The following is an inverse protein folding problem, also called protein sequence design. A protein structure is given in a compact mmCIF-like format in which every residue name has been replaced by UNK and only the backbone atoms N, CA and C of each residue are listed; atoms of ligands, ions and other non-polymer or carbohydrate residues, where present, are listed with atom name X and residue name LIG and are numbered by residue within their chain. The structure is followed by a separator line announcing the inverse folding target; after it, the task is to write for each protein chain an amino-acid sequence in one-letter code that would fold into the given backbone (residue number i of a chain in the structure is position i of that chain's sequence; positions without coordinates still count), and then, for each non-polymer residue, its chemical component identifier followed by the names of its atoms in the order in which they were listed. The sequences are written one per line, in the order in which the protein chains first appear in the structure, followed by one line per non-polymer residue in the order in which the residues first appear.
data_IF_944949747429
#
_entry.id   IF_944949747429
#
_cell.length_a   1.000
_cell.length_b   1.000
_cell.length_c   1.000
_cell.angle_alpha   90.00
_cell.angle_beta   90.00
_cell.angle_gamma   90.00
#
_symmetry.space_group_name_H-M   'P 1'
#
loop_
_entity.id
_entity.type
_entity.pdbx_description
1 polymer ?
#
# COMPACT_ATOMS: atom_id res chain seq x y z
N UNK A 1 -6.77 18.60 -19.86
CA UNK A 1 -5.78 18.48 -20.94
C UNK A 1 -4.77 17.64 -19.54
N UNK A 2 -5.04 16.10 -19.82
CA UNK A 2 -3.93 15.37 -18.98
C UNK A 2 -4.02 13.85 -19.98
N UNK A 3 -4.10 13.59 -20.70
CA UNK A 3 -4.68 12.59 -21.18
C UNK A 3 -3.91 11.44 -21.64
N UNK A 4 -2.41 11.59 -21.82
CA UNK A 4 -1.45 11.38 -21.97
C UNK A 4 -0.05 10.61 -20.95
N UNK A 5 -0.02 10.15 -19.72
CA UNK A 5 0.86 9.16 -19.45
C UNK A 5 0.08 8.06 -19.17
N UNK A 6 1.25 6.92 -19.64
CA UNK A 6 0.87 5.43 -19.69
C UNK A 6 0.69 4.68 -18.51
N UNK A 7 0.23 5.41 -17.37
CA UNK A 7 -0.30 5.02 -16.19
C UNK A 7 -1.68 5.64 -15.39
N UNK A 8 -2.37 6.06 -15.96
CA UNK A 8 -3.15 6.89 -16.36
C UNK A 8 -4.65 5.97 -15.87
N UNK A 9 -4.86 4.82 -16.15
CA UNK A 9 -5.66 3.95 -15.74
C UNK A 9 -5.25 3.44 -14.10
N UNK A 10 -4.01 3.41 -13.76
CA UNK A 10 -3.40 2.84 -12.63
C UNK A 10 -3.62 4.61 -11.46
N UNK A 11 -3.62 5.12 -12.25
CA UNK A 11 -4.22 6.85 -11.46
C UNK A 11 -6.02 6.97 -10.55
N UNK A 12 -6.57 6.44 -11.72
CA UNK A 12 -7.89 6.19 -11.33
C UNK A 12 -8.30 5.40 -10.79
N UNK A 13 -7.52 4.07 -10.67
CA UNK A 13 -7.41 2.83 -9.56
C UNK A 13 -7.42 3.73 -8.32
N UNK A 14 -6.30 4.11 -7.99
CA UNK A 14 -6.06 4.43 -7.13
C UNK A 14 -6.89 6.33 -6.36
N UNK A 15 -7.47 7.06 -7.36
CA UNK A 15 -8.59 7.94 -7.23
C UNK A 15 -9.65 7.30 -6.51
N UNK A 16 -10.11 6.35 -7.28
CA UNK A 16 -11.29 5.95 -7.00
C UNK A 16 -11.10 4.68 -5.35
N UNK A 17 -10.13 4.31 -5.69
CA UNK A 17 -10.14 3.52 -3.99
C UNK A 17 -9.74 4.70 -2.56
N UNK A 18 -9.02 5.54 -2.90
CA UNK A 18 -8.53 6.62 -2.05
C UNK A 18 -10.01 7.02 -1.59
N UNK A 19 -10.78 7.26 -2.67
CA UNK A 19 -12.18 7.88 -2.41
C UNK A 19 -12.87 7.43 -1.83
N UNK A 20 -12.74 5.68 -2.01
CA UNK A 20 -13.89 4.40 -0.68
C UNK A 20 -13.24 4.67 0.56
N UNK A 21 -12.30 4.88 0.96
CA UNK A 21 -11.32 4.78 2.15
C UNK A 21 -11.76 5.68 3.19
N UNK A 22 -12.20 7.35 2.40
CA UNK A 22 -12.34 8.31 3.10
C UNK A 22 -13.95 8.73 2.84
N UNK A 23 -14.74 7.64 2.28
CA UNK A 23 -16.01 7.63 2.28
C UNK A 23 -16.31 9.18 1.79
N UNK A 24 -16.10 9.52 0.35
CA UNK A 24 -16.27 10.43 -0.41
C UNK A 24 -17.35 10.29 -1.12
N UNK A 25 -17.95 11.42 -1.72
CA UNK A 25 -19.41 10.74 -2.40
C UNK A 25 -19.21 10.48 -4.01
N UNK A 26 -19.75 9.86 -4.34
CA UNK A 26 -19.66 8.89 -5.72
C UNK A 26 -19.59 9.79 -7.06
N UNK A 27 -20.20 10.94 -6.42
CA UNK A 27 -20.87 11.82 -8.03
C UNK A 27 -19.78 12.66 -8.48
N UNK A 28 -18.72 13.03 -7.80
CA UNK A 28 -18.19 14.44 -8.30
C UNK A 28 -16.73 14.29 -8.58
N UNK A 29 -16.30 13.20 -9.36
CA UNK A 29 -15.26 12.56 -9.73
C UNK A 29 -13.91 14.02 -10.24
N UNK A 30 -14.36 15.08 -10.43
CA UNK A 30 -12.93 16.05 -10.23
C UNK A 30 -12.98 16.56 -9.22
N UNK A 31 -13.75 17.07 -7.95
CA UNK A 31 -14.19 17.32 -7.07
C UNK A 31 -13.43 16.32 -5.94
N UNK A 32 -13.42 15.13 -6.15
CA UNK A 32 -12.39 14.75 -4.83
C UNK A 32 -11.35 14.49 -5.33
N UNK A 33 -10.83 14.47 -6.67
CA UNK A 33 -9.35 14.69 -7.12
C UNK A 33 -8.61 15.88 -6.22
N UNK A 34 -9.60 16.85 -7.20
CA UNK A 34 -8.55 17.95 -6.22
C UNK A 34 -8.83 18.22 -4.81
N UNK A 35 -9.92 17.85 -3.88
CA UNK A 35 -9.97 17.43 -2.57
C UNK A 35 -8.21 16.07 -2.14
N UNK A 36 -8.61 15.20 -2.74
CA UNK A 36 -7.33 14.27 -2.28
C UNK A 36 -6.24 15.35 -2.51
N UNK A 37 -5.53 15.94 -3.69
CA UNK A 37 -4.41 16.64 -3.99
C UNK A 37 -4.42 17.67 -2.57
N UNK A 38 -5.65 18.05 -2.25
CA UNK A 38 -5.49 19.48 -1.18
C UNK A 38 -4.89 19.19 -0.04
N UNK A 39 -5.94 17.84 0.62
CA UNK A 39 -6.03 17.52 2.17
C UNK A 39 -5.18 16.72 2.52
N UNK A 40 -5.06 15.53 1.07
CA UNK A 40 -4.25 14.10 1.62
C UNK A 40 -2.15 14.13 1.17
N UNK A 41 -1.54 14.61 1.85
CA UNK A 41 0.10 14.54 2.04
C UNK A 41 0.16 13.17 1.22
N UNK A 42 -0.50 12.30 1.64
CA UNK A 42 0.00 10.94 1.50
C UNK A 42 -0.30 10.31 0.19
N UNK A 43 -1.19 10.93 0.06
CA UNK A 43 -2.20 10.58 -1.76
C UNK A 43 -1.03 11.26 -2.83
N UNK A 44 -0.35 12.76 -2.28
CA UNK A 44 0.49 13.13 -3.25
C UNK A 44 1.58 12.05 -3.70
N UNK A 45 1.91 11.37 -2.70
CA UNK A 45 3.46 10.76 -2.57
C UNK A 45 3.13 9.28 -3.42
N UNK A 46 1.95 8.87 -3.47
CA UNK A 46 1.75 8.05 -4.28
C UNK A 46 1.02 8.66 -5.66
N UNK A 47 0.63 9.54 -6.14
CA UNK A 47 0.28 10.13 -7.11
C UNK A 47 1.89 10.92 -7.81
N UNK A 48 2.62 10.98 -6.89
CA UNK A 48 3.84 11.48 -7.74
C UNK A 48 4.62 10.83 -8.23
N UNK A 49 4.91 9.40 -7.67
CA UNK A 49 5.48 7.95 -7.80
C UNK A 49 4.89 7.92 -9.13
N UNK A 50 3.89 8.11 -9.34
CA UNK A 50 2.74 7.22 -10.89
C UNK A 50 3.49 8.57 -11.68
N UNK A 51 3.20 9.14 -11.67
CA UNK A 51 3.70 10.52 -12.53
C UNK A 51 5.11 10.99 -13.13
N UNK A 52 6.08 10.82 -11.94
CA UNK A 52 7.73 10.78 -12.23
C UNK A 52 7.65 12.12 -12.27
N UNK A 53 8.13 12.58 -13.78
CA UNK A 53 8.67 13.93 -14.37
C UNK A 53 8.12 14.93 -14.03
N UNK A 54 6.50 14.99 -14.07
CA UNK A 54 5.88 16.47 -13.26
C UNK A 54 5.74 16.90 -12.28
N UNK A 55 6.28 15.99 -11.18
CA UNK A 55 6.38 16.16 -9.66
C UNK A 55 6.77 17.21 -8.85
N UNK A 56 7.98 17.58 -10.10
CA UNK A 56 8.81 18.66 -9.42
C UNK A 56 8.18 20.21 -9.35
N UNK A 57 7.49 20.66 -10.16
CA UNK A 57 6.84 21.59 -10.85
C UNK A 57 5.12 21.82 -9.36
N UNK A 58 4.57 20.11 -9.44
CA UNK A 58 3.59 20.04 -8.47
C UNK A 58 3.71 20.24 -6.77
N UNK A 59 4.91 19.63 -6.89
CA UNK A 59 5.36 19.24 -5.18
C UNK A 59 6.26 20.95 -4.50
N UNK A 60 6.59 22.07 -5.22
CA UNK A 60 6.17 23.36 -4.89
C UNK A 60 5.30 24.10 -4.28
N UNK A 61 3.98 23.50 -4.75
CA UNK A 61 2.59 24.51 -4.40
C UNK A 61 2.14 23.24 -3.41
N UNK A 62 2.07 21.92 -3.71
CA UNK A 62 1.32 20.94 -3.13
C UNK A 62 2.84 19.89 -2.98
N UNK A 63 3.37 20.59 -1.85
CA UNK A 63 4.43 18.94 -1.54
C UNK A 63 4.10 17.68 -0.99
N UNK A 64 4.67 16.40 -1.47
CA UNK A 64 4.54 15.60 -0.73
C UNK A 64 4.32 15.33 1.10
N UNK A 65 4.08 14.28 1.53
CA UNK A 65 4.53 14.13 2.98
C UNK A 65 5.99 13.49 2.72
N UNK A 66 6.85 13.84 3.61
CA UNK A 66 8.17 13.58 3.78
C UNK A 66 8.52 11.91 4.12
N UNK A 67 7.53 11.43 4.56
CA UNK A 67 7.41 9.81 4.58
C UNK A 67 6.25 9.68 3.75
N UNK A 68 5.62 8.12 3.14
CA UNK A 68 6.24 6.68 3.19
C UNK A 68 7.47 7.34 2.46
N UNK A 69 8.54 6.15 2.64
CA UNK A 69 9.31 6.11 1.31
C UNK A 69 8.82 4.84 0.56
N UNK A 70 8.67 4.81 -0.48
CA UNK A 70 8.21 3.54 -1.69
C UNK A 70 9.56 3.38 -2.72
N UNK A 71 9.41 2.30 -2.65
CA UNK A 71 10.73 1.89 -3.41
C UNK A 71 10.06 0.29 -3.83
N UNK A 72 10.14 0.29 -5.36
CA UNK A 72 9.43 -1.11 -6.05
C UNK A 72 10.35 -1.28 -7.29
N UNK A 73 10.62 -2.38 -7.04
CA UNK A 73 11.38 -3.20 -8.13
C UNK A 73 10.70 -3.68 -9.72
N UNK A 74 9.19 -3.93 -9.43
CA UNK A 74 8.82 -4.81 -10.75
C UNK A 74 7.36 -3.19 -10.87
N UNK A 75 6.57 -3.76 -10.36
CA UNK A 75 5.09 -3.12 -10.28
C UNK A 75 4.72 -2.46 -9.02
N UNK A 76 3.82 -1.46 -9.33
CA UNK A 76 2.45 -1.16 -7.61
C UNK A 76 1.66 -1.06 -8.81
N UNK A 77 0.58 -2.30 -8.70
CA UNK A 77 -0.68 -2.27 -9.24
C UNK A 77 -1.91 -0.98 -8.85
N UNK A 78 -3.18 -0.40 -9.65
CA UNK A 78 -3.80 0.87 -8.86
C UNK A 78 -4.80 0.24 -7.33
N UNK A 79 -4.66 1.66 -6.61
CA UNK A 79 -4.97 1.35 -5.14
C UNK A 79 -4.17 0.91 -4.54
N UNK A 80 -3.31 1.59 -3.81
CA UNK A 80 -2.20 1.77 -3.15
C UNK A 80 -2.56 3.12 -2.15
N UNK A 81 -2.87 2.77 -0.51
CA UNK A 81 -3.08 3.49 0.15
C UNK A 81 -2.47 3.73 1.56
N UNK A 82 -2.37 4.92 1.64
CA UNK A 82 -1.28 5.07 2.76
C UNK A 82 -2.37 5.92 4.08
N UNK A 83 -3.14 4.84 5.22
CA UNK A 83 -3.49 5.51 6.42
C UNK A 83 -2.53 5.83 6.99
N UNK A 84 -2.55 7.00 7.39
CA UNK A 84 -1.09 7.91 8.17
C UNK A 84 0.17 7.25 8.17
N UNK A 85 1.02 7.50 6.92
CA UNK A 85 1.96 7.43 5.93
C UNK A 85 3.23 7.58 6.87
N UNK A 86 3.10 7.70 7.91
CA UNK A 86 4.45 8.33 8.70
C UNK A 86 5.11 7.12 9.69
N UNK A 87 6.29 7.18 9.29
CA UNK A 87 7.55 6.54 9.94
C UNK A 87 7.11 4.86 8.57
N UNK A 88 6.84 5.26 7.65
CA UNK A 88 6.07 3.60 6.67
C UNK A 88 7.33 3.68 5.47
N UNK A 89 8.21 2.14 5.54
CA UNK A 89 8.80 1.90 4.59
C UNK A 89 8.42 0.90 3.82
N UNK A 90 8.47 1.09 2.51
CA UNK A 90 7.38 0.35 1.67
C UNK A 90 8.87 -0.09 0.39
N UNK A 91 9.78 -0.75 0.60
CA UNK A 91 10.49 -1.90 -0.19
C UNK A 91 10.22 -2.86 -0.55
N UNK A 92 9.62 -2.80 -1.52
CA UNK A 92 8.94 -4.27 -2.23
C UNK A 92 9.22 -4.91 -3.60
N UNK A 93 9.49 -5.91 -4.29
CA UNK A 93 9.02 -6.55 -5.20
C UNK A 93 8.00 -6.14 -6.07
N UNK A 94 7.29 -6.59 -5.54
CA UNK A 94 5.73 -5.85 -6.42
C UNK A 94 4.84 -6.12 -5.72
N UNK A 95 3.68 -4.92 -5.64
CA UNK A 95 2.56 -4.69 -4.77
C UNK A 95 1.18 -5.11 -5.76
N UNK A 96 0.21 -5.70 -5.28
CA UNK A 96 -1.07 -5.69 -6.07
C UNK A 96 -1.66 -4.68 -5.97
N UNK A 97 -3.28 -5.13 -6.48
CA UNK A 97 -4.22 -3.98 -6.22
C UNK A 97 -4.84 -3.78 -4.61
N UNK A 98 -5.65 -2.39 -4.72
CA UNK A 98 -5.63 -1.83 -3.31
C UNK A 98 -5.28 -2.27 -1.89
N UNK A 99 -4.18 -2.31 -2.14
CA UNK A 99 -3.38 -2.51 -0.72
C UNK A 99 -3.35 -1.22 -0.06
N UNK A 100 -3.49 -1.82 1.34
CA UNK A 100 -3.98 -0.32 2.95
C UNK A 100 -2.69 -0.66 3.25
N UNK A 101 -1.86 0.12 3.43
CA UNK A 101 -0.55 0.35 4.94
C UNK A 101 -1.10 1.62 5.72
N UNK A 102 -0.56 1.05 7.13
CA UNK A 102 -0.77 1.55 8.04
C UNK A 102 0.36 2.94 7.87
N UNK A 103 0.54 3.55 9.28
CA UNK A 103 1.73 4.16 10.16
C UNK A 103 2.90 2.92 10.20
N UNK A 104 4.04 3.15 10.32
CA UNK A 104 4.86 3.21 10.86
C UNK A 104 5.37 1.20 10.83
N UNK A 105 4.39 0.89 9.25
CA UNK A 105 5.18 -0.38 8.27
C UNK A 105 6.02 -0.33 7.73
N UNK A 106 6.92 -1.48 8.16
CA UNK A 106 8.24 -1.91 7.33
C UNK A 106 7.75 -2.85 6.52
N UNK A 107 8.00 -2.75 5.03
CA UNK A 107 8.53 -3.59 4.03
C UNK A 107 9.57 -3.73 3.74
N UNK A 108 10.60 -5.00 3.69
CA UNK A 108 11.88 -4.64 2.98
C UNK A 108 12.50 -6.19 3.10
N UNK A 109 13.76 -6.27 2.42
CA UNK A 109 14.81 -7.84 2.53
C UNK A 109 15.11 -7.87 3.90
N UNK A 110 15.32 -9.13 3.58
CA UNK A 110 16.26 -9.78 4.45
C UNK A 110 17.96 -9.48 4.13
N UNK A 111 18.91 -10.62 5.04
CA UNK A 111 20.00 -9.98 4.58
C UNK A 111 20.65 -11.80 2.88
N UNK A 112 19.04 -12.05 2.38
CA UNK A 112 19.90 -12.82 1.01
C UNK A 112 19.13 -11.88 0.07
N UNK A 113 19.00 -10.32 0.18
CA UNK A 113 18.33 -9.85 -0.95
C UNK A 113 16.97 -10.58 -1.69
N UNK A 114 16.07 -9.02 -1.91
CA UNK A 114 14.88 -9.59 -2.65
C UNK A 114 13.63 -9.42 -1.55
N UNK A 115 13.07 -8.58 -2.29
CA UNK A 115 11.75 -7.68 -2.09
C UNK A 115 10.62 -8.65 -1.19
N UNK A 116 10.02 -8.46 -0.62
CA UNK A 116 7.92 -8.77 -0.55
C UNK A 116 7.52 -8.80 -1.87
N UNK A 117 6.47 -10.12 -2.47
CA UNK A 117 5.91 -9.96 -3.25
C UNK A 117 4.33 -9.50 -2.37
N UNK A 118 3.58 -8.74 -2.80
CA UNK A 118 2.24 -8.63 -1.97
C UNK A 118 1.12 -8.46 -3.03
N UNK A 119 0.12 -9.40 -2.96
CA UNK A 119 -1.05 -9.84 -3.84
C UNK A 119 -2.05 -8.40 -3.23
N UNK A 120 -3.12 -9.29 -3.70
CA UNK A 120 -4.17 -8.37 -4.10
C UNK A 120 -5.17 -7.74 -2.95
N UNK A 121 -5.55 -6.85 -2.61
CA UNK A 121 -6.24 -6.47 -1.47
C UNK A 121 -5.84 -6.98 0.22
N UNK A 122 -4.40 -7.01 0.33
CA UNK A 122 -3.84 -6.46 1.46
C UNK A 122 -3.83 -5.65 1.94
N UNK A 123 -4.47 -5.77 3.25
CA UNK A 123 -4.13 -4.63 4.69
C UNK A 123 -2.82 -5.12 5.62
N UNK A 124 -2.07 -4.45 5.57
CA UNK A 124 -0.97 -4.17 7.09
C UNK A 124 -1.18 -3.52 7.17
N UNK A 125 -1.85 -3.94 8.83
CA UNK A 125 -1.68 -2.56 9.95
C UNK A 125 -0.30 -2.13 10.63
N UNK A 126 -0.76 -0.94 11.67
CA UNK A 126 0.40 -0.13 11.81
C UNK A 126 1.55 -1.01 12.85
N UNK A 127 2.23 -0.56 13.06
CA UNK A 127 4.09 -1.38 12.97
C UNK A 127 4.29 -2.83 12.67
N UNK A 128 3.32 -3.22 11.42
CA UNK A 128 3.74 -4.62 10.69
C UNK A 128 5.13 -4.08 10.23
N UNK A 129 5.68 -5.56 10.35
CA UNK A 129 6.86 -6.14 10.13
C UNK A 129 6.83 -7.03 8.47
N UNK A 130 7.09 -6.74 7.31
CA UNK A 130 6.68 -7.86 6.51
C UNK A 130 8.42 -8.07 5.62
N UNK A 131 8.79 -8.76 6.22
CA UNK A 131 10.40 -8.97 5.68
C UNK A 131 10.93 -10.76 5.14
N UNK A 132 11.69 -10.12 4.22
CA UNK A 132 12.51 -10.93 3.01
C UNK A 132 11.75 -11.50 1.76
N UNK A 133 12.46 -12.35 0.75
CA UNK A 133 11.78 -12.44 -0.13
C UNK A 133 10.59 -13.70 -0.02
N UNK A 134 9.55 -13.16 0.74
CA UNK A 134 8.28 -14.06 0.77
C UNK A 134 7.20 -13.15 0.29
N UNK A 135 6.29 -14.35 -0.30
CA UNK A 135 5.02 -13.90 -0.30
C UNK A 135 3.91 -13.56 0.43
N UNK A 136 3.16 -12.64 0.14
CA UNK A 136 1.77 -12.16 0.70
C UNK A 136 0.91 -12.88 -0.04
N UNK A 137 -0.32 -13.34 -0.17
CA UNK A 137 -1.13 -13.90 -0.92
C UNK A 137 -2.38 -12.82 -0.93
N UNK A 138 -3.55 -12.96 -1.61
CA UNK A 138 -4.51 -12.26 -1.89
C UNK A 138 -5.80 -12.38 -0.81
N UNK A 139 -6.23 -10.82 -0.70
CA UNK A 139 -7.24 -10.74 0.50
C UNK A 139 -6.43 -11.26 1.88
N UNK A 140 -4.81 -10.68 1.87
CA UNK A 140 -4.39 -11.29 3.62
C UNK A 140 -4.60 -9.97 4.40
N UNK A 141 -4.65 -9.94 5.45
CA UNK A 141 -4.70 -8.89 6.51
C UNK A 141 -3.48 -9.44 7.28
N UNK A 142 -2.66 -8.71 7.69
CA UNK A 142 -1.25 -8.66 8.83
C UNK A 142 -1.62 -7.44 9.88
N UNK A 143 -2.12 -8.42 10.71
CA UNK A 143 -2.31 -7.41 11.81
C UNK A 143 -1.03 -6.42 12.26
N UNK A 144 -1.83 -5.18 13.34
CA UNK A 144 -1.03 -4.25 14.09
C UNK A 144 0.01 -5.38 14.52
N UNK A 145 1.44 -4.68 14.48
CA UNK A 145 2.86 -5.20 15.24
C UNK A 145 3.10 -6.58 14.89
N UNK A 146 2.67 -7.09 13.97
CA UNK A 146 3.03 -8.82 13.41
C UNK A 146 4.37 -8.68 12.54
N UNK A 147 4.55 -9.56 12.82
CA UNK A 147 6.69 -9.81 12.45
C UNK A 147 6.20 -10.98 11.36
N UNK A 148 6.27 -10.70 9.99
CA UNK A 148 6.03 -11.84 8.77
C UNK A 148 7.17 -11.78 7.98
N UNK A 149 7.59 -13.50 8.46
CA UNK A 149 9.14 -13.72 7.70
C UNK A 149 8.69 -14.52 6.75
N UNK A 150 8.03 -15.18 6.82
CA UNK A 150 7.51 -16.34 6.05
C UNK A 150 6.31 -15.90 4.92
N UNK A 151 5.75 -17.16 3.94
CA UNK A 151 4.69 -16.77 2.93
C UNK A 151 3.35 -17.40 3.95
N UNK A 152 2.53 -16.08 3.23
CA UNK A 152 1.13 -16.02 3.95
C UNK A 152 0.15 -16.21 2.78
N UNK A 153 -0.50 -17.36 3.02
CA UNK A 153 -1.62 -17.75 2.04
C UNK A 153 -2.66 -17.22 2.25
N UNK A 154 -3.37 -17.26 0.55
CA UNK A 154 -4.72 -16.31 -0.12
C UNK A 154 -5.74 -16.51 1.49
N UNK A 155 -6.62 -15.58 1.43
CA UNK A 155 -7.64 -15.42 2.72
C UNK A 155 -7.08 -15.59 3.76
N UNK A 156 -5.93 -14.97 4.56
CA UNK A 156 -5.30 -15.11 5.79
C UNK A 156 -5.67 -13.84 6.81
N UNK A 157 -6.00 -14.22 7.81
CA UNK A 157 -5.19 -13.19 8.52
C UNK A 157 -4.14 -13.86 9.62
N UNK A 158 -3.36 -12.67 9.52
CA UNK A 158 -1.65 -13.20 10.45
C UNK A 158 -1.65 -12.01 11.76
N UNK A 159 -1.86 -12.18 12.45
CA UNK A 159 -0.90 -11.55 13.74
C UNK A 159 0.08 -12.20 14.68
N UNK A 160 0.76 -10.97 15.50
CA UNK A 160 1.74 -11.44 16.18
C UNK A 160 3.68 -11.05 16.33
N UNK A 161 4.57 -11.80 17.14
CA UNK A 161 5.64 -11.61 16.82
C UNK A 161 6.51 -13.39 17.45
N UNK A 162 6.57 -14.42 16.53
CA UNK A 162 6.43 -14.45 15.01
C UNK A 162 5.21 -14.52 14.74
N UNK A 163 4.85 -14.32 13.90
CA UNK A 163 3.20 -13.88 12.98
C UNK A 163 2.79 -15.35 12.80
N UNK A 164 1.21 -15.74 13.32
CA UNK A 164 0.64 -16.76 13.19
C UNK A 164 -0.54 -16.74 12.33
N UNK A 165 -1.25 -17.62 11.77
CA UNK A 165 -2.23 -17.59 11.03
C UNK A 165 -3.07 -17.88 11.83
N UNK A 166 -4.39 -16.64 12.10
CA UNK A 166 -6.04 -16.56 12.92
C UNK A 166 -6.82 -16.55 12.53
N UNK A 167 -7.17 -16.58 11.12
CA UNK A 167 -8.03 -16.83 10.31
C UNK A 167 -7.81 -17.44 9.16
N UNK A 168 -8.25 -17.97 8.47
CA UNK A 168 -7.89 -18.66 6.79
C UNK A 168 -9.55 -18.64 6.37
N UNK A 169 -9.88 -18.43 5.41
CA UNK A 169 -11.25 -18.40 4.49
C UNK A 169 -12.17 -17.76 5.57
N UNK A 170 -12.13 -16.57 6.53
CA UNK A 170 -12.97 -16.40 7.26
C UNK A 170 -13.54 -17.58 8.63
N UNK A 171 -12.83 -18.43 8.77
CA UNK A 171 -12.74 -19.28 9.96
C UNK A 171 -11.46 -19.31 10.72
N UNK A 172 -11.62 -19.35 12.17
CA UNK A 172 -10.74 -19.21 13.25
C UNK A 172 -9.95 -20.48 13.15
N UNK A 173 -8.67 -20.26 13.31
CA UNK A 173 -7.54 -21.65 12.75
C UNK A 173 -6.84 -20.60 14.27
N UNK A 174 -5.58 -21.49 14.07
CA UNK A 174 -4.14 -21.25 15.06
C UNK A 174 -3.09 -22.12 14.22
N UNK A 175 -3.00 -21.77 13.45
CA UNK A 175 -1.70 -22.40 12.33
C UNK A 175 -0.11 -21.41 12.53
N UNK A 176 0.83 -22.39 13.02
CA UNK A 176 1.73 -21.35 12.46
C UNK A 176 2.09 -20.97 11.19
N UNK A 177 2.21 -19.84 11.04
CA UNK A 177 3.51 -19.29 9.78
C UNK A 177 4.55 -20.28 9.32
#
# INVERSE_FOLDING_TARGET
MLKRCDNWEVIKEDIVFWRICYHLSAEVKYKNWVRLMVYHKAFRNVFYFRIKRWTYMLSLFLPPQKEPLISVEKKIDGGLFFCHGFSTIVVAKSIGKRCWINQQVTIGYNSQWGGPVIGDNVHIFAGALVIGDIKIGNNVVVGAGAVVVKDVPDNCTVVGNPARIVKRNGVTVNESL
#
